data_IF_923460372186
#
_entry.id   IF_923460372186
#
_cell.length_a   1.000
_cell.length_b   1.000
_cell.length_c   1.000
_cell.angle_alpha   90.00
_cell.angle_beta   90.00
_cell.angle_gamma   90.00
#
_symmetry.space_group_name_H-M   'P 1'
#
loop_
_entity.id
_entity.type
_entity.pdbx_description
1 polymer ?
#
# COMPACT_ATOMS: atom_id res chain seq x y z
N UNK A 1 -10.66 -5.50 13.36
CA UNK A 1 -10.02 -4.13 12.81
C UNK A 1 -9.64 -4.63 11.38
N UNK A 2 -9.72 -3.68 10.72
CA UNK A 2 -9.01 -3.17 8.93
C UNK A 2 -7.76 -2.63 8.84
N UNK A 3 -6.90 -3.27 8.76
CA UNK A 3 -5.58 -2.29 8.00
C UNK A 3 -5.76 -2.07 6.59
N UNK A 4 -5.86 -0.67 6.12
CA UNK A 4 -5.66 -0.46 4.56
C UNK A 4 -4.91 0.62 4.24
N UNK A 5 -3.76 -0.07 3.81
CA UNK A 5 -2.75 1.09 3.47
C UNK A 5 -2.14 1.43 2.00
N UNK A 6 -2.26 2.20 2.21
CA UNK A 6 -1.20 3.58 0.51
C UNK A 6 0.16 3.72 0.90
N UNK A 7 1.19 3.16 -0.13
CA UNK A 7 2.51 3.20 0.59
C UNK A 7 3.32 3.67 -0.99
N UNK A 8 3.51 4.78 -0.90
CA UNK A 8 4.46 5.42 -1.91
C UNK A 8 5.96 4.98 -1.78
N UNK A 9 6.91 5.52 -2.33
CA UNK A 9 8.01 5.74 -1.67
C UNK A 9 8.90 6.10 -0.84
N UNK A 10 8.12 7.90 -0.76
CA UNK A 10 8.46 8.64 0.15
C UNK A 10 7.63 8.29 1.66
N UNK A 11 6.52 8.06 1.41
CA UNK A 11 6.01 7.87 2.95
C UNK A 11 5.03 6.53 2.31
N UNK A 12 4.14 6.27 3.68
CA UNK A 12 3.37 5.50 3.82
C UNK A 12 2.52 5.88 4.91
N UNK A 13 0.92 6.07 4.20
CA UNK A 13 0.12 6.30 5.43
C UNK A 13 -1.45 4.58 5.53
N UNK A 14 -1.70 4.33 7.01
CA UNK A 14 -1.65 3.40 7.08
C UNK A 14 -2.91 4.13 8.22
N UNK A 15 -4.49 3.73 7.48
CA UNK A 15 -5.62 3.68 7.68
C UNK A 15 -5.99 2.58 8.42
N UNK A 16 -5.94 2.51 10.01
CA UNK A 16 -6.81 1.73 11.02
C UNK A 16 -8.24 1.69 11.04
N UNK A 17 -9.03 1.23 10.26
CA UNK A 17 -10.66 1.32 10.36
C UNK A 17 -11.29 0.30 11.46
N UNK A 18 -11.80 0.48 11.88
CA UNK A 18 -13.11 -0.33 12.76
C UNK A 18 -14.38 -0.15 11.79
N UNK A 19 -14.75 1.02 11.29
CA UNK A 19 -15.89 1.13 10.05
C UNK A 19 -15.44 2.27 9.23
N UNK A 20 -15.96 2.14 8.23
CA UNK A 20 -15.94 3.67 7.29
C UNK A 20 -16.14 4.78 7.47
N UNK A 21 -16.46 5.44 9.33
CA UNK A 21 -16.67 6.21 9.57
C UNK A 21 -15.72 6.17 10.77
N UNK A 22 -15.34 5.16 11.36
CA UNK A 22 -14.24 5.42 12.51
C UNK A 22 -12.84 4.49 12.27
N UNK A 23 -12.24 5.07 11.56
CA UNK A 23 -10.82 5.20 11.46
C UNK A 23 -9.62 5.90 11.85
N UNK A 24 -8.54 5.84 11.76
CA UNK A 24 -7.20 6.90 12.39
C UNK A 24 -6.11 6.16 11.08
N UNK A 25 -5.64 7.50 10.95
CA UNK A 25 -4.64 7.28 9.91
C UNK A 25 -2.77 7.45 10.87
N UNK A 26 -2.38 6.67 10.92
CA UNK A 26 -0.25 6.82 11.55
C UNK A 26 0.01 6.71 9.87
N UNK A 27 1.16 7.94 9.74
CA UNK A 27 2.35 8.18 8.35
C UNK A 27 3.43 7.49 9.01
N UNK A 28 4.09 6.64 8.56
CA UNK A 28 5.29 6.09 8.14
C UNK A 28 6.52 6.78 7.33
N UNK A 29 7.39 6.51 7.22
CA UNK A 29 8.45 6.57 5.87
C UNK A 29 7.85 5.55 5.03
N UNK A 30 8.06 5.51 3.63
CA UNK A 30 7.63 5.04 2.61
C UNK A 30 8.24 3.37 2.60
N UNK A 31 7.59 2.96 2.12
CA UNK A 31 7.68 1.26 1.40
C UNK A 31 7.90 0.64 0.26
N UNK A 32 8.64 0.73 -0.27
CA UNK A 32 9.30 0.03 -1.49
C UNK A 32 9.85 -1.19 -1.99
N UNK A 33 9.26 -2.30 -2.07
CA UNK A 33 10.24 -3.82 -2.32
C UNK A 33 10.70 -3.84 -3.16
N UNK A 34 11.22 -2.70 -4.26
CA UNK A 34 12.32 -2.81 -5.48
C UNK A 34 13.06 -2.13 -4.92
N UNK A 35 13.39 -1.15 -4.13
CA UNK A 35 14.76 -0.36 -3.66
C UNK A 35 14.92 -0.66 -2.10
N UNK A 36 14.21 -1.57 -1.15
CA UNK A 36 14.62 -1.37 0.23
C UNK A 36 14.24 -3.09 -0.03
N UNK A 37 15.34 -3.60 1.30
CA UNK A 37 15.33 -4.88 1.78
C UNK A 37 14.53 -5.26 2.66
N UNK A 38 13.72 -6.92 2.66
CA UNK A 38 13.16 -6.89 3.77
C UNK A 38 13.40 -6.60 5.17
N UNK A 39 14.45 -6.60 5.78
CA UNK A 39 15.44 -6.14 6.65
C UNK A 39 14.34 -4.95 7.13
N UNK A 40 14.80 -4.00 6.24
CA UNK A 40 14.48 -2.25 6.46
C UNK A 40 13.02 -2.24 6.24
N UNK A 41 12.29 -3.10 5.29
CA UNK A 41 10.62 -2.66 5.66
C UNK A 41 10.59 -3.13 6.93
N UNK A 42 10.80 -4.54 7.62
CA UNK A 42 11.08 -4.92 9.06
C UNK A 42 11.14 -3.65 9.98
N UNK A 43 12.23 -3.29 9.97
CA UNK A 43 12.30 -2.52 10.44
C UNK A 43 11.45 -1.19 10.58
N UNK A 44 11.17 -0.56 9.50
CA UNK A 44 10.06 0.67 9.18
C UNK A 44 9.01 -0.05 9.99
N UNK A 45 8.13 -1.01 9.86
CA UNK A 45 6.71 -1.60 10.42
C UNK A 45 6.97 -1.37 12.18
N UNK A 46 7.63 -2.32 12.76
CA UNK A 46 8.41 -2.02 14.14
C UNK A 46 8.60 -1.15 15.00
N UNK A 47 9.43 -0.37 14.29
CA UNK A 47 10.13 0.53 15.34
C UNK A 47 9.11 2.21 14.45
N UNK A 48 8.42 2.05 13.45
CA UNK A 48 7.35 3.50 13.07
C UNK A 48 5.92 3.23 13.60
N UNK A 49 5.29 2.07 12.70
CA UNK A 49 3.96 1.45 13.13
C UNK A 49 3.93 1.17 14.21
N UNK A 50 4.48 0.27 14.70
CA UNK A 50 4.10 -0.54 15.91
C UNK A 50 3.94 0.22 17.16
N UNK A 51 4.83 1.49 16.91
CA UNK A 51 5.05 2.22 18.43
C UNK A 51 4.45 3.26 18.28
N UNK A 52 3.16 4.13 16.91
CA UNK A 52 2.81 4.38 17.02
C UNK A 52 1.31 4.20 17.42
N UNK A 53 1.06 2.96 17.01
CA UNK A 53 -0.40 2.17 17.39
C UNK A 53 -0.37 1.80 18.42
N UNK A 54 0.55 1.71 19.44
CA UNK A 54 0.59 1.72 20.77
C UNK A 54 0.75 3.16 21.43
N UNK A 55 1.32 4.25 20.61
CA UNK A 55 0.63 5.85 21.40
C UNK A 55 -0.75 6.08 21.16
N UNK A 56 -1.24 5.24 20.17
CA UNK A 56 -2.93 5.82 19.82
C UNK A 56 -3.74 4.50 21.06
N UNK A 57 -2.67 3.41 21.43
CA UNK A 57 -3.80 2.88 22.30
C UNK A 57 -4.51 1.23 21.24
N UNK A 58 -3.82 1.50 20.72
CA UNK A 58 -4.16 0.11 18.66
C UNK A 58 -3.13 -0.71 19.26
N UNK A 59 -3.47 -2.11 19.32
CA UNK A 59 -2.99 -3.45 18.90
C UNK A 59 -2.86 -4.24 17.98
N UNK A 60 -1.78 -4.47 17.81
CA UNK A 60 -1.46 -5.38 16.14
C UNK A 60 -2.39 -6.75 16.37
N UNK A 61 -2.60 -7.00 17.43
CA UNK A 61 -3.17 -8.56 17.38
C UNK A 61 -4.54 -8.18 17.25
N UNK A 62 -5.58 -6.89 17.62
CA UNK A 62 -6.46 -6.72 17.34
C UNK A 62 -6.79 -6.34 15.31
N UNK A 63 -5.91 -6.43 14.32
CA UNK A 63 -5.88 -6.22 13.20
C UNK A 63 -6.13 -8.04 12.50
N UNK A 64 -7.60 -7.84 11.80
CA UNK A 64 -7.88 -9.18 11.22
C UNK A 64 -7.63 -9.12 9.48
N UNK A 65 -7.83 -8.20 8.66
CA UNK A 65 -7.37 -7.94 7.57
C UNK A 65 -6.29 -6.48 7.45
N UNK A 66 -5.67 -7.15 6.14
CA UNK A 66 -4.73 -6.31 5.62
C UNK A 66 -4.90 -6.06 3.99
N UNK A 67 -5.20 -4.68 4.00
CA UNK A 67 -4.93 -4.70 2.32
C UNK A 67 -3.83 -3.12 2.25
N UNK A 68 -2.75 -3.74 1.52
CA UNK A 68 -1.66 -3.04 1.15
C UNK A 68 -0.91 -2.45 -0.13
N UNK A 69 -1.49 -1.33 -0.37
CA UNK A 69 -1.40 -1.04 -2.06
C UNK A 69 -0.34 -0.38 -1.58
N UNK A 70 0.93 -0.46 -2.75
CA UNK A 70 2.20 -0.15 -2.51
C UNK A 70 3.01 0.28 -3.74
N UNK A 71 3.74 0.98 -3.72
CA UNK A 71 4.62 1.26 -4.96
C UNK A 71 5.36 0.49 -4.89
N UNK A 72 6.00 0.05 -6.25
CA UNK A 72 7.23 -1.41 -6.28
C UNK A 72 6.51 -2.49 -5.86
N UNK A 73 5.26 -2.70 -5.37
CA UNK A 73 4.67 -4.20 -5.10
C UNK A 73 4.01 -4.91 -6.36
N UNK A 74 5.11 -4.76 -7.45
CA UNK A 74 5.00 -6.21 -8.60
C UNK A 74 4.93 -7.59 -8.11
N UNK A 75 4.78 -8.27 -8.99
CA UNK A 75 4.30 -9.57 -8.76
C UNK A 75 5.83 -10.30 -7.95
N UNK A 76 6.74 -9.98 -8.31
CA UNK A 76 7.54 -10.79 -7.91
C UNK A 76 8.42 -10.20 -6.87
N UNK A 77 8.12 -8.98 -5.86
CA UNK A 77 8.53 -8.59 -5.03
C UNK A 77 7.34 -8.28 -4.18
N UNK A 78 5.68 -8.91 -4.25
CA UNK A 78 4.90 -8.34 -2.90
C UNK A 78 5.14 -10.12 -2.00
N UNK A 79 5.25 -10.49 -2.57
CA UNK A 79 5.86 -11.68 -1.56
C UNK A 79 6.44 -11.37 -0.08
N UNK A 80 7.45 -10.43 -0.15
CA UNK A 80 8.33 -9.58 0.61
C UNK A 80 7.46 -8.90 1.88
N UNK A 81 6.81 -8.35 0.90
CA UNK A 81 5.82 -7.06 2.12
C UNK A 81 4.20 -8.15 2.68
N UNK A 82 4.14 -9.50 2.01
CA UNK A 82 3.13 -10.15 2.90
C UNK A 82 4.02 -10.98 3.73
N UNK A 83 5.52 -11.62 3.30
CA UNK A 83 5.77 -12.06 4.42
C UNK A 83 6.38 -11.46 5.97
N UNK A 84 6.63 -9.79 5.65
CA UNK A 84 7.18 -9.03 6.82
C UNK A 84 5.52 -8.97 7.52
N UNK A 85 4.33 -8.45 6.65
CA UNK A 85 3.06 -8.02 7.30
C UNK A 85 2.52 -9.43 8.05
N UNK A 86 2.43 -10.81 7.62
CA UNK A 86 2.16 -11.97 8.37
C UNK A 86 2.62 -12.46 9.67
N UNK A 87 3.88 -12.05 9.72
CA UNK A 87 4.58 -12.50 10.27
C UNK A 87 4.88 -11.18 12.04
N UNK A 88 4.10 -10.25 11.47
CA UNK A 88 3.72 -9.12 12.47
C UNK A 88 2.62 -8.98 13.04
N UNK A 89 1.64 -9.17 11.97
CA UNK A 89 0.15 -9.29 12.81
C UNK A 89 -0.49 -10.53 12.83
N UNK A 90 -0.39 -10.91 13.43
CA UNK A 90 0.13 -12.71 13.35
C UNK A 90 -1.51 -13.63 13.38
N UNK A 91 -2.48 -12.50 14.11
CA UNK A 91 -3.94 -12.84 14.00
C UNK A 91 -4.70 -12.50 12.49
N UNK A 92 -3.98 -11.71 11.81
CA UNK A 92 -4.54 -11.50 10.44
C UNK A 92 -5.15 -12.51 9.57
N UNK A 93 -6.45 -12.52 9.36
CA UNK A 93 -6.98 -13.87 8.57
C UNK A 93 -6.50 -13.99 7.31
N UNK A 94 -6.59 -12.21 6.03
CA UNK A 94 -6.31 -12.35 5.31
C UNK A 94 -5.43 -10.67 4.64
N UNK A 95 -4.26 -11.27 4.42
CA UNK A 95 -3.34 -9.99 3.97
C UNK A 95 -3.17 -10.11 2.36
N UNK A 96 -3.92 -8.46 1.77
CA UNK A 96 -3.64 -8.96 0.27
C UNK A 96 -2.40 -7.65 0.34
N UNK A 97 -1.86 -7.56 -0.92
CA UNK A 97 -0.63 -6.88 -1.38
C UNK A 97 -0.51 -6.80 -2.84
N UNK A 98 -1.17 -5.42 -3.31
CA UNK A 98 -1.33 -5.24 -4.23
C UNK A 98 -0.65 -3.85 -4.68
N UNK A 99 -0.52 -3.52 -5.99
CA UNK A 99 0.24 -2.37 -6.62
C UNK A 99 -0.65 -1.13 -6.18
N UNK A 100 0.31 0.29 -6.08
CA UNK A 100 -0.55 1.57 -5.65
C UNK A 100 -1.76 1.89 -6.81
N UNK A 101 -1.35 1.30 -8.27
CA UNK A 101 -1.95 1.78 -9.27
C UNK A 101 -3.77 0.88 -8.97
N UNK A 102 -3.40 -0.32 -8.57
CA UNK A 102 -4.62 -0.96 -8.27
C UNK A 102 -5.54 -0.33 -7.29
N UNK A 103 -4.95 0.06 -6.30
CA UNK A 103 -5.35 1.02 -5.37
C UNK A 103 -6.28 2.05 -5.47
N UNK A 104 -5.46 3.16 -6.44
CA UNK A 104 -6.16 4.17 -6.97
C UNK A 104 -7.10 3.89 -7.55
N UNK A 105 -7.37 2.98 -8.75
CA UNK A 105 -7.98 2.22 -9.49
C UNK A 105 -9.92 2.26 -8.85
N UNK A 106 -9.49 1.13 -7.89
CA UNK A 106 -10.31 0.98 -6.36
C UNK A 106 -11.28 1.61 -6.16
N UNK A 107 -10.07 2.95 -5.74
CA UNK A 107 -10.58 4.35 -5.01
C UNK A 107 -11.57 5.52 -5.66
N UNK A 108 -11.00 5.30 -7.12
CA UNK A 108 -11.51 6.45 -7.79
C UNK A 108 -12.56 6.01 -8.45
N UNK A 109 -12.64 4.67 -9.36
CA UNK A 109 -13.59 4.21 -9.94
C UNK A 109 -14.29 2.86 -8.92
N UNK A 110 -14.31 2.60 -7.77
CA UNK A 110 -14.95 1.03 -7.66
C UNK A 110 -14.92 -0.15 -7.78
N UNK A 111 -16.49 -0.06 -8.22
CA UNK A 111 -16.52 -1.22 -9.09
C UNK A 111 -16.96 -0.77 -10.72
N UNK A 112 -16.31 -0.04 -11.26
CA UNK A 112 -17.32 0.32 -12.71
C UNK A 112 -15.53 0.84 -13.70
N UNK A 113 -15.83 -0.18 -15.15
CA UNK A 113 -14.94 0.58 -15.66
C UNK A 113 -14.25 2.15 -15.12
N UNK A 114 -12.81 2.37 -15.70
CA UNK A 114 -12.41 3.77 -15.64
C UNK A 114 -10.75 3.63 -16.09
N UNK A 115 -10.92 5.14 -15.88
CA UNK A 115 -8.95 5.26 -15.97
C UNK A 115 -8.73 5.90 -14.61
N UNK A 116 -7.48 5.42 -14.11
CA UNK A 116 -7.01 5.96 -12.94
C UNK A 116 -5.57 6.34 -13.25
N UNK A 117 -4.85 7.30 -12.74
CA UNK A 117 -3.84 8.29 -12.76
C UNK A 117 -3.49 8.26 -11.45
N UNK A 118 -1.64 8.13 -10.97
CA UNK A 118 -1.07 8.65 -9.90
C UNK A 118 0.00 9.77 -10.32
N UNK A 119 -0.12 10.66 -9.68
CA UNK A 119 0.82 11.88 -10.48
C UNK A 119 1.32 11.75 -8.96
N UNK A 120 2.86 11.53 -8.89
CA UNK A 120 3.89 11.70 -6.97
C UNK A 120 5.10 11.65 -7.49
N UNK A 121 5.98 11.03 -7.33
CA UNK A 121 7.19 10.89 -7.53
C UNK A 121 7.63 10.40 -8.73
N UNK A 122 6.74 9.80 -9.21
CA UNK A 122 6.54 8.98 -10.75
C UNK A 122 5.59 9.64 -10.63
N UNK A 123 4.63 8.99 -12.56
CA UNK A 123 3.55 9.02 -12.71
C UNK A 123 3.06 7.77 -13.26
N UNK A 124 2.10 7.60 -13.52
CA UNK A 124 1.18 6.12 -13.96
C UNK A 124 0.28 6.11 -14.37
N UNK A 125 -0.58 5.40 -15.01
CA UNK A 125 -1.75 5.80 -15.80
C UNK A 125 -2.36 3.96 -15.63
N UNK A 126 -3.41 3.57 -15.72
CA UNK A 126 -4.26 2.25 -15.92
C UNK A 126 -5.58 2.57 -16.61
N UNK A 127 -6.30 1.65 -17.59
CA UNK A 127 -7.25 1.15 -17.67
C UNK A 127 -7.82 0.18 -16.62
N UNK A 128 -9.10 0.28 -16.11
CA UNK A 128 -9.20 -0.76 -14.78
C UNK A 128 -10.67 -0.81 -15.11
N UNK A 129 -10.73 -2.57 -15.19
CA UNK A 129 -12.50 -2.85 -15.66
C UNK A 129 -13.73 -2.77 -14.66
N UNK A 130 -13.42 -1.99 -13.52
CA UNK A 130 -14.09 -2.68 -12.43
C UNK A 130 -13.80 -3.86 -11.23
N UNK A 131 -12.83 -4.39 -12.05
CA UNK A 131 -11.82 -5.51 -10.91
C UNK A 131 -10.35 -5.58 -11.12
N UNK A 132 -9.86 -5.49 -11.97
CA UNK A 132 -7.98 -5.48 -12.13
C UNK A 132 -8.32 -4.61 -13.38
N UNK A 133 -6.63 -4.39 -13.21
CA UNK A 133 -6.42 -3.60 -14.45
C UNK A 133 -5.71 -4.61 -15.32
N UNK A 134 -6.46 -3.74 -16.89
CA UNK A 134 -6.87 -4.15 -17.99
C UNK A 134 -5.14 -4.10 -18.75
N UNK A 135 -4.86 -3.01 -18.59
CA UNK A 135 -3.50 -2.04 -19.18
C UNK A 135 -3.39 -1.15 -18.53
N UNK A 136 -1.99 -0.80 -18.32
CA UNK A 136 -1.14 0.30 -18.27
C UNK A 136 0.01 0.69 -18.60
N UNK A 137 -0.12 1.89 -18.70
CA UNK A 137 1.18 2.67 -19.41
C UNK A 137 2.67 2.32 -18.65
N UNK A 138 3.18 1.81 -19.04
CA UNK A 138 4.81 1.59 -18.72
C UNK A 138 5.39 2.73 -18.21
N UNK A 139 5.95 3.18 -16.71
CA UNK A 139 6.51 4.03 -15.58
C UNK A 139 7.98 4.05 -16.50
N UNK A 140 8.25 5.25 -17.38
CA UNK A 140 9.09 5.41 -17.72
C UNK A 140 10.37 6.41 -16.98
N UNK A 141 10.18 6.66 -15.74
CA UNK A 141 10.69 7.55 -15.04
C UNK A 141 11.08 8.85 -15.58
N UNK A 142 11.23 9.75 -14.91
CA UNK A 142 11.66 11.25 -15.05
C UNK A 142 12.80 11.39 -16.29
N UNK A 143 13.82 11.12 -16.19
CA UNK A 143 14.67 10.81 -17.78
C UNK A 143 14.05 10.38 -18.71
N UNK A 144 13.31 9.73 -19.25
CA UNK A 144 12.67 9.32 -20.34
C UNK A 144 11.79 9.20 -20.81
N UNK A 145 10.86 10.01 -20.04
CA UNK A 145 9.69 10.44 -20.07
C UNK A 145 8.06 10.39 -19.52
N UNK A 146 8.94 10.37 -17.79
CA UNK A 146 7.49 10.30 -16.78
C UNK A 146 7.54 12.16 -16.76
N UNK A 147 6.18 12.68 -17.71
CA UNK A 147 6.56 14.48 -17.59
C UNK A 147 4.85 14.05 -15.90
N UNK A 148 4.65 13.69 -15.71
CA UNK A 148 4.11 13.88 -14.51
C UNK A 148 4.62 13.62 -13.08
N UNK A 149 5.79 13.50 -13.54
CA UNK A 149 6.79 13.65 -11.80
C UNK A 149 7.61 14.68 -11.60
#
# INVERSE_FOLDING_TARGET
>A
MWLIVDSGSTKTDWALALSAQNYSIIKTAGINPVVQSEEQIRQNIQHELLLKMRGEGLCADSVERIYFYGAGCIPEKTHIIKDVLSQTFINAESIEVESDLLGAARSLCGRKPGIACILGTGSNSCLYDGKEIVEHTPALGFIIGDEGS
#
